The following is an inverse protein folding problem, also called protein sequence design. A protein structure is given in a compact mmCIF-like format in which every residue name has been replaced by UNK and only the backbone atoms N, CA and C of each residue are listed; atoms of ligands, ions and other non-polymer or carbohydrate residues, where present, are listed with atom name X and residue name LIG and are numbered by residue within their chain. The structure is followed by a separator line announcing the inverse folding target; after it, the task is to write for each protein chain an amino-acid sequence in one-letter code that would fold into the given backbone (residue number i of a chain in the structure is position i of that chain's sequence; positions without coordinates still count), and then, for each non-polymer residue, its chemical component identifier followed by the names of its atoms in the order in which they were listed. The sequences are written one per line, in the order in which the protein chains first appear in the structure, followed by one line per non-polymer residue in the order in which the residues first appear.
data_IF_274617653077
#
_entry.id   IF_274617653077
#
_cell.length_a   1.000
_cell.length_b   1.000
_cell.length_c   1.000
_cell.angle_alpha   90.00
_cell.angle_beta   90.00
_cell.angle_gamma   90.00
#
_symmetry.space_group_name_H-M   'P 1'
#
loop_
_entity.id
_entity.type
_entity.pdbx_description
1 polymer ?
#
# COMPACT_ATOMS: atom_id res chain seq x y z
N UNK A 1 3.21 -26.20 6.78
CA UNK A 1 4.72 -26.13 5.98
C UNK A 1 4.44 -24.26 5.88
N UNK A 2 2.88 -23.88 5.68
CA UNK A 2 3.02 -22.47 4.90
C UNK A 2 3.03 -21.48 5.93
N UNK A 3 2.34 -21.68 7.34
CA UNK A 3 2.94 -20.93 8.57
C UNK A 3 3.81 -20.73 8.50
N UNK A 4 5.04 -22.22 8.70
CA UNK A 4 6.24 -21.19 9.13
C UNK A 4 6.95 -20.75 7.89
N UNK A 5 6.45 -20.36 6.65
CA UNK A 5 7.21 -20.00 5.32
C UNK A 5 6.63 -18.33 5.84
N UNK A 6 5.30 -18.64 5.96
CA UNK A 6 5.00 -16.88 6.23
C UNK A 6 5.49 -16.51 7.29
N UNK A 7 5.63 -16.97 8.19
CA UNK A 7 6.21 -16.50 9.36
C UNK A 7 7.23 -15.84 9.12
N UNK A 8 8.52 -16.49 8.22
CA UNK A 8 9.53 -16.52 7.85
C UNK A 8 10.30 -15.07 6.66
N UNK A 9 9.13 -15.05 6.27
CA UNK A 9 9.03 -14.49 5.28
C UNK A 9 8.39 -12.82 5.60
N UNK A 10 7.49 -12.95 6.58
CA UNK A 10 6.70 -11.53 7.29
C UNK A 10 8.35 -11.34 7.96
N UNK A 11 8.76 -11.80 8.59
CA UNK A 11 10.37 -11.41 9.65
C UNK A 11 10.83 -11.03 8.85
N UNK A 12 11.17 -11.90 7.69
CA UNK A 12 12.77 -10.98 6.69
C UNK A 12 12.29 -9.47 6.21
N UNK A 13 11.16 -9.47 5.84
CA UNK A 13 10.45 -7.67 5.01
C UNK A 13 10.30 -7.05 6.59
N UNK A 14 9.89 -7.17 7.32
CA UNK A 14 10.50 -6.97 8.84
C UNK A 14 11.29 -5.72 9.28
N UNK A 15 12.58 -6.61 9.37
CA UNK A 15 13.82 -6.76 9.22
C UNK A 15 14.66 -5.94 8.49
N UNK A 16 14.38 -6.11 7.00
CA UNK A 16 15.10 -5.41 6.08
C UNK A 16 14.52 -4.02 5.76
N UNK A 17 13.53 -3.63 5.77
CA UNK A 17 12.61 -2.27 5.35
C UNK A 17 12.38 -2.04 6.71
N UNK A 18 11.27 -2.00 7.54
CA UNK A 18 10.76 -1.09 8.77
C UNK A 18 12.17 -0.91 9.78
N UNK A 19 12.74 -2.11 9.60
CA UNK A 19 13.81 -2.36 11.10
C UNK A 19 15.35 -2.02 10.82
N UNK A 20 15.26 -1.97 9.40
CA UNK A 20 16.88 -1.63 8.84
C UNK A 20 16.79 0.28 8.30
N UNK A 21 17.12 0.98 9.75
CA UNK A 21 17.32 2.54 9.57
C UNK A 21 18.14 2.54 8.29
N UNK A 22 18.14 4.14 7.74
CA UNK A 22 19.56 4.47 6.60
C UNK A 22 21.10 4.29 7.43
N UNK A 23 20.70 5.05 8.45
CA UNK A 23 22.20 4.43 9.50
C UNK A 23 22.52 3.58 9.05
N UNK A 24 22.34 2.06 9.88
CA UNK A 24 22.32 0.67 9.43
C UNK A 24 22.95 0.32 8.19
N UNK A 25 22.31 1.20 7.33
CA UNK A 25 22.34 1.08 5.53
C UNK A 25 23.63 1.60 5.27
N UNK A 26 24.27 2.83 5.53
CA UNK A 26 25.52 3.49 5.71
C UNK A 26 26.33 3.15 6.13
N UNK A 27 26.23 2.55 7.01
CA UNK A 27 27.57 1.73 8.03
C UNK A 27 27.13 0.56 8.00
N UNK A 28 26.95 0.09 7.31
CA UNK A 28 26.42 -1.61 6.54
C UNK A 28 27.23 -2.54 6.83
N UNK A 29 28.61 -1.74 6.77
CA UNK A 29 30.13 -2.57 6.41
C UNK A 29 30.80 -2.79 7.97
N UNK A 30 30.28 -2.19 9.26
CA UNK A 30 30.77 -2.37 10.34
C UNK A 30 30.08 -3.82 10.70
N UNK A 31 30.99 -4.99 11.35
CA UNK A 31 30.34 -6.21 11.53
C UNK A 31 29.75 -6.10 12.88
N UNK A 32 29.33 -4.88 13.68
CA UNK A 32 28.58 -4.65 14.77
C UNK A 32 27.13 -4.24 13.72
N UNK A 33 27.23 -3.81 13.54
CA UNK A 33 25.43 -3.03 12.81
C UNK A 33 25.53 -4.38 11.50
N UNK A 34 25.87 -5.27 11.51
CA UNK A 34 26.21 -6.21 10.35
C UNK A 34 25.23 -7.49 11.09
N UNK A 35 25.38 -7.50 12.41
CA UNK A 35 25.28 -8.35 13.34
C UNK A 35 23.91 -7.99 13.77
N UNK A 36 23.96 -6.72 14.19
CA UNK A 36 22.25 -5.98 14.59
C UNK A 36 21.51 -6.24 13.67
N UNK A 37 21.83 -6.66 12.81
CA UNK A 37 20.62 -6.25 11.75
C UNK A 37 20.50 -7.46 11.34
N UNK A 38 21.06 -8.59 11.84
CA UNK A 38 20.89 -10.07 11.29
C UNK A 38 20.20 -11.00 12.63
N UNK A 39 20.72 -9.72 13.86
CA UNK A 39 20.13 -10.46 15.07
C UNK A 39 18.83 -10.32 14.95
N UNK A 40 18.10 -8.60 14.75
CA UNK A 40 17.06 -8.42 14.30
C UNK A 40 15.73 -9.30 13.77
N UNK A 41 16.24 -9.54 12.26
CA UNK A 41 15.68 -10.87 11.54
C UNK A 41 15.34 -12.11 12.11
N UNK A 42 16.80 -12.74 13.13
CA UNK A 42 16.42 -13.91 13.65
C UNK A 42 15.43 -13.63 14.97
N UNK A 43 15.38 -12.42 15.66
CA UNK A 43 14.46 -12.18 17.16
C UNK A 43 13.38 -12.38 16.11
N UNK A 44 12.91 -11.22 15.36
CA UNK A 44 11.36 -11.35 14.47
C UNK A 44 11.25 -12.46 13.55
N UNK A 45 11.78 -13.76 13.53
CA UNK A 45 11.63 -14.84 13.29
C UNK A 45 10.63 -15.56 13.88
N UNK A 46 11.77 -15.96 15.50
CA UNK A 46 11.80 -16.41 16.86
C UNK A 46 10.52 -15.63 17.16
N UNK A 47 9.58 -14.43 17.35
CA UNK A 47 8.25 -13.82 17.26
C UNK A 47 7.21 -14.38 16.72
N UNK A 48 7.62 -14.13 15.76
CA UNK A 48 6.91 -15.09 14.81
C UNK A 48 6.33 -16.19 14.30
N UNK A 49 7.87 -16.90 14.57
CA UNK A 49 7.22 -18.38 14.10
C UNK A 49 6.52 -18.87 16.25
N UNK A 50 6.67 -18.29 16.47
CA UNK A 50 6.46 -18.66 17.97
C UNK A 50 7.12 -19.65 18.88
N UNK A 51 8.27 -20.11 18.46
CA UNK A 51 9.03 -21.30 18.84
C UNK A 51 10.43 -21.22 18.92
N UNK A 52 11.01 -21.65 19.70
CA UNK A 52 12.20 -21.80 19.86
C UNK A 52 12.77 -23.09 19.07
N UNK A 53 13.12 -22.93 17.93
CA UNK A 53 13.79 -23.95 17.12
C UNK A 53 15.19 -23.65 16.68
N UNK A 54 16.14 -24.30 17.72
CA UNK A 54 17.56 -23.86 17.49
C UNK A 54 18.21 -23.27 15.76
N UNK A 55 18.22 -24.91 15.32
CA UNK A 55 18.19 -24.91 13.68
C UNK A 55 18.22 -24.30 12.93
N UNK A 56 17.01 -23.82 13.28
CA UNK A 56 16.14 -23.09 11.91
C UNK A 56 16.55 -21.69 12.20
N UNK A 57 16.86 -21.66 13.49
CA UNK A 57 17.09 -19.96 13.82
C UNK A 57 18.48 -19.69 13.60
N UNK A 58 18.97 -20.44 13.82
CA UNK A 58 20.57 -20.59 12.85
C UNK A 58 20.57 -20.44 11.52
N UNK A 59 19.77 -21.09 11.05
CA UNK A 59 19.77 -21.09 9.51
C UNK A 59 19.60 -19.65 8.88
N UNK A 60 18.76 -19.23 9.88
CA UNK A 60 18.11 -18.29 9.51
C UNK A 60 19.23 -16.91 9.33
N UNK A 61 19.83 -16.77 10.64
CA UNK A 61 20.90 -16.35 10.96
C UNK A 61 21.98 -16.18 9.74
N UNK A 62 22.30 -17.28 9.94
CA UNK A 62 23.72 -17.77 9.11
C UNK A 62 23.39 -17.57 7.39
N UNK A 63 22.29 -17.72 6.85
CA UNK A 63 21.52 -17.17 5.41
C UNK A 63 21.40 -16.11 5.69
N UNK A 64 20.88 -15.07 6.21
CA UNK A 64 21.21 -13.23 5.89
C UNK A 64 22.56 -13.20 6.31
N UNK A 65 23.52 -13.83 7.44
CA UNK A 65 24.48 -13.31 7.43
C UNK A 65 25.27 -13.03 6.18
N UNK A 66 25.39 -14.41 5.28
CA UNK A 66 26.40 -14.80 4.48
C UNK A 66 25.92 -14.05 3.11
N UNK A 67 24.52 -13.61 3.21
CA UNK A 67 23.96 -13.09 1.71
C UNK A 67 24.51 -11.60 1.81
N UNK A 68 24.02 -11.05 3.68
CA UNK A 68 24.18 -9.70 3.40
C UNK A 68 25.72 -9.49 2.99
N UNK A 69 26.90 -10.13 3.29
CA UNK A 69 28.50 -10.25 3.34
C UNK A 69 28.39 -9.94 1.72
N UNK A 70 27.82 -11.05 1.01
CA UNK A 70 28.02 -11.41 -0.47
C UNK A 70 28.02 -9.93 -1.16
N UNK A 71 26.34 -9.57 -0.08
CA UNK A 71 26.18 -8.30 -1.32
C UNK A 71 26.85 -7.08 -1.03
N UNK A 72 27.52 -6.75 0.14
CA UNK A 72 28.43 -5.68 0.61
C UNK A 72 30.09 -5.90 -0.28
N UNK A 73 30.40 -7.44 -0.47
CA UNK A 73 31.44 -7.48 -1.53
C UNK A 73 30.97 -7.37 -2.82
N UNK A 74 29.84 -7.32 -3.94
CA UNK A 74 29.34 -7.26 -4.51
C UNK A 74 29.02 -5.35 -4.84
N UNK A 75 28.94 -4.59 -6.35
CA UNK A 75 28.78 -3.80 -5.86
C UNK A 75 27.15 -3.00 -6.04
N UNK A 76 26.67 -2.79 -4.71
CA UNK A 76 25.45 -2.58 -4.45
C UNK A 76 24.53 -1.68 -5.10
N UNK A 77 24.84 -0.81 -5.72
CA UNK A 77 24.41 0.06 -6.29
C UNK A 77 23.41 -0.29 -7.40
N UNK A 78 23.45 -1.12 -7.84
CA UNK A 78 22.78 -1.84 -9.26
C UNK A 78 21.45 -2.50 -8.89
N UNK A 79 20.53 -2.09 -9.37
CA UNK A 79 19.32 -2.54 -9.20
C UNK A 79 19.24 -3.86 -8.87
N UNK A 80 19.65 -4.89 -10.25
CA UNK A 80 19.78 -6.29 -10.46
C UNK A 80 20.72 -6.55 -8.97
N UNK A 81 21.63 -6.01 -8.70
CA UNK A 81 22.19 -7.00 -6.85
C UNK A 81 20.99 -6.83 -5.87
N UNK A 82 20.53 -5.71 -5.99
CA UNK A 82 19.12 -5.90 -4.74
C UNK A 82 17.92 -6.88 -5.31
N UNK A 83 17.51 -7.12 -6.22
CA UNK A 83 16.70 -8.04 -6.77
C UNK A 83 17.46 -9.62 -6.55
N UNK A 84 18.54 -10.06 -7.00
CA UNK A 84 19.17 -11.18 -6.49
C UNK A 84 19.16 -11.46 -5.47
N UNK A 85 19.74 -10.14 -4.28
CA UNK A 85 19.69 -10.31 -3.31
C UNK A 85 18.28 -10.64 -2.01
N UNK A 86 17.05 -10.42 -2.75
CA UNK A 86 15.78 -10.25 -2.33
C UNK A 86 15.88 -12.16 -2.42
N UNK A 87 15.85 -12.11 -3.78
CA UNK A 87 15.73 -13.63 -4.44
C UNK A 87 16.38 -15.02 -3.70
N UNK A 88 17.90 -14.80 -3.26
CA UNK A 88 18.45 -15.25 -2.38
C UNK A 88 18.29 -15.59 -1.34
N UNK A 89 17.70 -14.45 -0.40
CA UNK A 89 17.33 -14.76 1.49
C UNK A 89 15.66 -15.29 0.91
N UNK A 90 14.94 -15.29 0.07
CA UNK A 90 13.34 -15.92 -0.11
C UNK A 90 13.60 -17.31 -0.65
N UNK A 91 14.87 -17.48 -1.28
CA UNK A 91 14.93 -19.31 -1.45
C UNK A 91 15.35 -20.28 -0.45
N UNK A 92 16.51 -19.02 0.41
CA UNK A 92 16.77 -20.14 1.53
C UNK A 92 15.53 -20.18 2.51
N UNK A 93 15.00 -18.82 2.54
CA UNK A 93 13.62 -19.08 3.35
C UNK A 93 12.61 -20.51 3.24
N UNK A 94 12.42 -20.42 1.92
CA UNK A 94 12.21 -21.70 0.86
C UNK A 94 12.42 -22.99 1.52
N UNK A 95 13.82 -23.33 1.26
CA UNK A 95 14.38 -24.53 1.80
C UNK A 95 14.68 -24.75 3.02
N UNK A 96 14.75 -23.74 3.85
CA UNK A 96 14.62 -23.78 5.20
C UNK A 96 12.61 -24.12 5.81
N UNK A 97 11.97 -23.58 5.68
CA UNK A 97 10.55 -24.04 5.57
C UNK A 97 10.60 -25.49 5.39
N UNK A 98 11.01 -25.69 4.08
CA UNK A 98 10.57 -26.81 3.69
C UNK A 98 10.88 -28.02 4.45
N UNK A 99 12.28 -28.06 5.37
CA UNK A 99 13.63 -29.01 6.40
C UNK A 99 12.60 -28.61 7.57
N UNK A 100 11.52 -27.47 8.15
CA UNK A 100 11.20 -27.47 8.88
C UNK A 100 9.63 -26.90 9.66
N UNK A 101 8.87 -27.47 8.52
CA UNK A 101 7.81 -27.26 8.27
C UNK A 101 6.46 -27.12 9.34
N UNK A 102 6.98 -27.57 10.47
CA UNK A 102 5.96 -27.60 11.61
C UNK A 102 6.25 -26.68 12.71
N UNK A 103 7.45 -25.88 12.64
CA UNK A 103 7.49 -25.08 13.59
C UNK A 103 6.67 -24.35 14.07
N UNK A 104 6.39 -23.27 13.37
CA UNK A 104 4.76 -22.09 13.27
C UNK A 104 3.92 -22.97 13.76
N UNK A 105 3.21 -23.96 13.40
CA UNK A 105 2.32 -24.71 13.61
C UNK A 105 2.00 -25.30 15.03
N UNK A 106 3.21 -26.09 15.68
CA UNK A 106 3.57 -25.97 16.51
C UNK A 106 3.74 -25.38 17.91
N UNK A 107 4.03 -23.91 17.71
CA UNK A 107 4.56 -22.99 18.46
C UNK A 107 3.22 -22.23 19.33
N UNK A 108 3.88 -21.58 20.06
CA UNK A 108 2.73 -20.93 21.03
C UNK A 108 1.73 -20.16 20.21
N UNK A 109 1.62 -19.55 19.19
CA UNK A 109 0.17 -18.64 18.61
C UNK A 109 -0.76 -19.83 18.44
N UNK A 110 -0.98 -20.92 17.87
CA UNK A 110 -1.61 -22.04 17.79
C UNK A 110 -2.59 -22.28 19.00
N UNK A 111 -1.62 -22.34 19.98
CA UNK A 111 -2.16 -22.20 21.42
C UNK A 111 -3.12 -21.58 22.23
N UNK A 112 -2.20 -20.27 22.22
CA UNK A 112 -2.54 -18.97 22.21
C UNK A 112 -3.98 -18.17 21.79
N UNK A 113 -4.12 -18.27 20.78
CA UNK A 113 -4.94 -17.89 19.63
C UNK A 113 -6.39 -19.19 19.80
N UNK A 114 -7.69 -19.03 19.79
CA UNK A 114 -9.08 -20.10 19.60
C UNK A 114 -8.31 -20.19 17.60
N UNK A 115 -9.00 -21.35 17.41
CA UNK A 115 -9.01 -21.82 16.45
C UNK A 115 -9.75 -21.00 15.19
N UNK A 116 -10.66 -19.61 15.71
CA UNK A 116 -11.42 -18.64 15.11
C UNK A 116 -10.82 -17.43 14.78
N UNK A 117 -9.58 -17.30 15.36
CA UNK A 117 -8.70 -15.93 15.15
C UNK A 117 -7.32 -16.26 14.81
N UNK A 118 -7.01 -17.70 14.73
CA UNK A 118 -5.73 -18.24 14.11
C UNK A 118 -5.59 -17.66 12.82
N UNK A 119 -6.87 -17.62 11.75
CA UNK A 119 -6.62 -17.63 10.21
C UNK A 119 -6.07 -15.84 10.21
N UNK A 120 -6.90 -14.88 11.14
CA UNK A 120 -6.87 -14.00 10.74
C UNK A 120 -5.09 -13.32 11.09
N UNK A 121 -4.92 -13.94 12.19
CA UNK A 121 -3.21 -14.03 12.71
C UNK A 121 -2.20 -13.75 11.20
N UNK A 122 -2.71 -15.24 11.09
CA UNK A 122 -1.83 -15.44 9.37
C UNK A 122 -2.42 -14.36 8.25
N UNK A 123 -3.33 -14.17 8.32
CA UNK A 123 -3.76 -12.80 7.49
C UNK A 123 -3.33 -11.43 7.40
N UNK A 124 -2.86 -11.12 8.74
CA UNK A 124 -2.35 -10.11 9.27
C UNK A 124 -1.02 -10.09 8.87
N UNK A 125 -0.43 -10.98 9.12
CA UNK A 125 0.83 -11.44 8.48
C UNK A 125 1.43 -10.98 7.28
N UNK A 126 0.46 -11.86 6.62
CA UNK A 126 0.81 -11.56 4.84
C UNK A 126 0.07 -9.89 4.57
N UNK A 127 -0.73 -9.22 4.85
CA UNK A 127 -1.03 -7.87 4.79
C UNK A 127 -0.08 -7.02 5.33
N UNK A 128 0.82 -7.20 6.28
CA UNK A 128 1.79 -6.76 6.83
C UNK A 128 2.93 -6.83 5.70
N UNK A 129 3.69 -7.87 5.22
CA UNK A 129 4.38 -8.32 4.25
C UNK A 129 4.15 -7.79 2.94
N UNK A 130 2.87 -7.96 2.57
CA UNK A 130 2.54 -6.98 1.58
C UNK A 130 2.37 -5.69 1.69
N UNK A 131 1.98 -5.09 2.66
CA UNK A 131 2.29 -3.68 2.64
C UNK A 131 3.89 -3.18 2.86
N UNK A 132 4.96 -4.29 2.92
CA UNK A 132 6.32 -3.71 3.24
C UNK A 132 7.01 -4.09 1.77
N UNK A 133 6.24 -5.09 0.71
CA UNK A 133 6.84 -5.52 -0.44
C UNK A 133 5.80 -4.29 -1.74
N UNK A 134 5.21 -3.67 -1.43
CA UNK A 134 4.36 -2.84 -2.26
C UNK A 134 4.71 -1.56 -1.97
N UNK A 135 4.83 -0.67 -0.98
CA UNK A 135 5.27 0.46 -0.27
C UNK A 135 6.64 0.83 -0.30
N UNK A 136 7.21 0.00 0.93
CA UNK A 136 8.63 0.46 1.06
C UNK A 136 9.84 0.09 0.51
N UNK A 137 9.66 -1.30 0.04
CA UNK A 137 10.36 -1.98 -0.66
C UNK A 137 10.14 -1.75 -2.32
N UNK A 138 9.55 -1.55 -2.96
CA UNK A 138 8.57 -0.98 -4.17
C UNK A 138 9.45 0.38 -4.42
N UNK A 139 9.67 0.79 -3.46
CA UNK A 139 9.59 2.40 -2.95
C UNK A 139 11.55 2.37 -3.44
N UNK A 140 12.30 1.65 -2.97
CA UNK A 140 13.58 1.55 -3.12
C UNK A 140 14.09 0.72 -4.21
N UNK A 141 13.24 -0.09 -4.99
CA UNK A 141 13.46 -0.48 -6.27
C UNK A 141 13.03 0.15 -7.31
N UNK A 142 12.23 0.53 -7.10
CA UNK A 142 12.24 1.69 -8.03
C UNK A 142 13.02 2.72 -8.29
N UNK A 143 13.16 3.58 -7.22
CA UNK A 143 14.81 4.44 -6.73
C UNK A 143 15.65 4.08 -7.68
N UNK A 144 16.25 2.89 -7.63
CA UNK A 144 17.14 2.43 -7.83
C UNK A 144 16.99 1.75 -9.27
N UNK A 145 15.78 1.21 -10.24
CA UNK A 145 15.57 0.95 -11.77
C UNK A 145 15.62 2.03 -12.78
N UNK A 146 14.95 3.43 -11.52
CA UNK A 146 14.99 4.55 -12.42
C UNK A 146 16.90 5.81 -12.34
N UNK A 147 17.88 5.28 -11.73
CA UNK A 147 19.00 6.12 -11.49
C UNK A 147 19.61 6.53 -12.57
N UNK A 148 19.46 5.22 -13.74
CA UNK A 148 20.13 5.73 -14.95
C UNK A 148 19.76 6.22 -15.69
N UNK A 149 18.15 6.95 -15.73
CA UNK A 149 17.48 7.57 -16.55
C UNK A 149 17.60 9.11 -15.51
N UNK A 150 17.95 9.37 -14.48
CA UNK A 150 17.92 10.33 -13.43
C UNK A 150 19.01 11.33 -13.77
N UNK A 151 20.17 9.87 -14.01
CA UNK A 151 21.54 10.61 -14.07
C UNK A 151 21.74 11.50 -15.04
N UNK A 152 20.65 11.16 -16.28
CA UNK A 152 20.95 11.81 -17.65
C UNK A 152 20.56 13.07 -17.58
N UNK A 153 19.23 13.14 -16.62
CA UNK A 153 18.84 14.88 -16.59
C UNK A 153 19.51 15.63 -15.76
N UNK A 154 20.03 14.87 -14.67
CA UNK A 154 21.33 15.28 -13.69
C UNK A 154 22.56 16.43 -14.58
N UNK A 155 22.87 15.36 -15.56
CA UNK A 155 24.04 15.92 -16.32
C UNK A 155 23.92 16.97 -17.42
N UNK A 156 22.89 17.05 -17.84
CA UNK A 156 21.83 17.74 -18.69
C UNK A 156 22.17 19.40 -17.86
N UNK A 157 21.00 19.33 -16.82
CA UNK A 157 21.04 20.47 -15.73
C UNK A 157 22.50 20.84 -15.71
N UNK A 158 23.39 20.25 -14.95
CA UNK A 158 24.50 21.13 -15.09
C UNK A 158 25.29 21.31 -15.89
N UNK A 159 25.10 20.75 -17.49
CA UNK A 159 25.98 21.55 -18.68
C UNK A 159 25.11 22.62 -18.87
N UNK A 160 23.66 22.61 -18.70
CA UNK A 160 22.99 24.10 -18.72
C UNK A 160 23.32 25.29 -17.88
N UNK A 161 23.78 24.59 -16.51
CA UNK A 161 24.30 25.95 -15.77
C UNK A 161 25.51 26.45 -15.43
N UNK A 162 26.73 25.36 -16.24
CA UNK A 162 27.83 25.39 -16.77
C UNK A 162 27.77 26.64 -17.48
N UNK A 163 26.94 26.72 -18.72
CA UNK A 163 26.83 27.85 -19.72
C UNK A 163 25.96 28.58 -19.61
N UNK A 164 25.62 28.94 -18.14
CA UNK A 164 24.61 29.90 -17.62
C UNK A 164 25.70 30.67 -17.18
N UNK A 165 27.10 30.40 -16.61
CA UNK A 165 27.99 31.08 -15.56
C UNK A 165 28.82 31.70 -16.50
N UNK A 166 29.16 31.91 -17.76
CA UNK A 166 30.28 32.54 -18.74
C UNK A 166 30.09 34.19 -18.45
N UNK A 167 31.02 34.73 -17.97
CA UNK A 167 31.03 35.57 -17.68
C UNK A 167 30.09 37.02 -18.16
N UNK A 168 29.45 37.86 -17.10
CA UNK A 168 28.48 39.07 -17.57
C UNK A 168 28.77 40.08 -18.53
N UNK A 169 27.89 40.00 -19.57
CA UNK A 169 27.95 40.74 -20.79
C UNK A 169 26.57 41.20 -20.88
N UNK A 170 26.11 42.58 -20.34
CA UNK A 170 24.92 43.02 -20.27
C UNK A 170 23.64 42.70 -19.52
N UNK A 171 23.05 43.87 -18.62
CA UNK A 171 22.25 43.67 -17.82
C UNK A 171 20.89 43.29 -18.25
N UNK A 172 20.72 41.77 -18.11
CA UNK A 172 19.28 41.04 -17.70
C UNK A 172 19.32 40.84 -16.54
N UNK A 173 18.43 40.53 -15.66
CA UNK A 173 18.16 39.75 -14.45
C UNK A 173 18.29 38.50 -14.76
N UNK A 174 19.30 37.33 -13.93
CA UNK A 174 18.83 36.18 -14.54
C UNK A 174 17.37 35.66 -14.09
N UNK A 175 17.27 35.51 -15.11
CA UNK A 175 16.23 34.49 -15.14
C UNK A 175 16.45 32.99 -14.50
N UNK A 176 15.89 33.23 -13.33
CA UNK A 176 16.63 31.58 -12.41
C UNK A 176 15.42 31.04 -12.87
N UNK A 177 15.05 30.58 -14.12
CA UNK A 177 14.29 29.09 -14.17
C UNK A 177 14.94 27.88 -13.25
N UNK A 178 14.40 28.94 -11.91
CA UNK A 178 14.57 27.73 -10.58
C UNK A 178 12.99 26.32 -11.02
N UNK A 179 13.89 25.25 -11.38
CA UNK A 179 13.70 24.37 -12.10
C UNK A 179 12.55 24.08 -10.53
N UNK A 180 11.44 24.38 -10.43
CA UNK A 180 10.45 24.26 -9.20
C UNK A 180 10.93 23.35 -7.89
N UNK A 181 11.15 24.36 -7.13
CA UNK A 181 11.90 23.81 -5.37
C UNK A 181 10.52 22.95 -5.06
N UNK A 182 10.31 21.71 -5.29
CA UNK A 182 9.61 20.41 -4.73
C UNK A 182 9.39 20.61 -2.93
N UNK A 183 8.50 20.13 -2.92
CA UNK A 183 8.59 19.23 -1.25
C UNK A 183 10.01 18.94 -0.87
N UNK A 184 10.42 18.96 0.26
CA UNK A 184 11.22 17.98 0.64
C UNK A 184 10.72 16.56 0.57
N UNK A 185 11.51 15.30 0.03
CA UNK A 185 10.97 13.93 -0.02
C UNK A 185 9.90 14.26 -0.65
N UNK A 186 8.89 14.85 -1.40
CA UNK A 186 7.72 14.68 -2.17
C UNK A 186 7.18 13.97 -2.99
N UNK A 187 8.32 13.51 -3.74
CA UNK A 187 8.01 12.24 -5.27
C UNK A 187 7.90 10.87 -3.99
N UNK A 188 8.87 10.89 -2.91
CA UNK A 188 8.79 9.86 -2.24
C UNK A 188 7.70 9.26 -1.72
N UNK A 189 6.74 10.72 -0.62
CA UNK A 189 5.38 10.32 -0.35
C UNK A 189 4.14 10.41 -1.43
N UNK A 190 4.62 11.23 -2.42
CA UNK A 190 3.38 10.80 -3.55
C UNK A 190 3.44 9.22 -4.13
N UNK A 191 4.72 8.60 -4.05
CA UNK A 191 4.96 7.25 -4.46
C UNK A 191 4.42 6.31 -3.31
N UNK A 192 4.36 7.15 -1.81
CA UNK A 192 3.99 5.79 -0.74
C UNK A 192 2.36 5.88 -0.92
N UNK A 193 1.66 6.98 -1.02
CA UNK A 193 0.60 7.31 -1.32
C UNK A 193 -0.24 6.31 -2.43
N UNK A 194 0.13 6.62 -3.27
CA UNK A 194 -0.23 5.84 -4.82
C UNK A 194 0.05 4.63 -4.65
N UNK A 195 0.66 3.95 -4.19
CA UNK A 195 1.11 2.34 -3.88
C UNK A 195 -0.20 1.74 -3.13
N UNK A 196 0.16 2.66 -1.64
CA UNK A 196 -0.62 2.28 -0.91
C UNK A 196 -2.18 2.03 -1.10
N UNK A 197 -2.63 3.13 -1.91
CA UNK A 197 -3.91 3.55 -2.25
C UNK A 197 -4.50 2.41 -3.95
N UNK A 198 -3.43 2.19 -4.54
CA UNK A 198 -3.73 0.73 -5.03
C UNK A 198 -3.93 -0.54 -4.82
N UNK A 199 -3.11 -0.54 -3.13
CA UNK A 199 -3.08 -1.29 -2.32
C UNK A 199 -4.30 -1.75 -2.46
N UNK A 200 -4.82 -0.44 -1.33
CA UNK A 200 -5.80 -0.51 -0.59
C UNK A 200 -7.16 -0.97 -1.37
N UNK A 201 -7.14 -0.29 -2.88
CA UNK A 201 -8.23 -0.92 -3.74
C UNK A 201 -8.42 -2.26 -4.25
N UNK A 202 -7.43 -2.52 -4.42
CA UNK A 202 -7.16 -3.99 -4.85
C UNK A 202 -7.80 -4.62 -3.13
N UNK A 203 -7.35 -4.80 -2.55
CA UNK A 203 -8.02 -5.56 -1.52
C UNK A 203 -9.37 -5.07 -0.47
N UNK A 204 -10.08 -4.00 -1.43
CA UNK A 204 -11.00 -3.40 -0.65
C UNK A 204 -12.31 -4.32 -2.26
N UNK A 205 -11.68 -4.85 -3.41
CA UNK A 205 -12.14 -5.22 -4.31
C UNK A 205 -13.05 -4.28 -5.74
N UNK A 206 -11.91 -2.95 -5.70
CA UNK A 206 -12.35 -1.65 -6.15
C UNK A 206 -11.18 -1.85 -7.15
N UNK A 207 -10.55 -2.82 -7.97
CA UNK A 207 -9.69 -2.56 -8.80
C UNK A 207 -9.63 -1.30 -9.89
N UNK A 208 -11.16 -0.80 -10.42
CA UNK A 208 -11.18 0.03 -11.49
C UNK A 208 -10.57 1.13 -10.72
N UNK A 209 -10.79 1.69 -9.31
CA UNK A 209 -10.71 2.81 -9.12
C UNK A 209 -9.15 3.37 -9.22
N UNK A 210 -8.63 2.53 -9.50
CA UNK A 210 -6.80 2.62 -9.88
C UNK A 210 -6.53 3.09 -11.42
N UNK A 211 -7.59 2.95 -12.29
CA UNK A 211 -7.83 3.71 -13.80
C UNK A 211 -8.13 5.38 -13.48
N UNK A 212 -8.98 5.96 -12.15
CA UNK A 212 -8.86 7.39 -11.91
C UNK A 212 -8.00 7.91 -10.96
N UNK A 213 -7.03 6.88 -10.41
CA UNK A 213 -5.84 7.29 -9.75
C UNK A 213 -4.88 7.73 -10.94
N UNK A 214 -4.84 6.84 -11.81
CA UNK A 214 -3.73 7.12 -13.31
C UNK A 214 -3.82 8.57 -13.88
N UNK A 215 -5.61 7.94 -14.05
CA UNK A 215 -5.80 9.25 -15.08
C UNK A 215 -5.71 10.85 -14.44
N UNK A 216 -5.98 10.83 -12.80
CA UNK A 216 -5.65 12.03 -12.05
C UNK A 216 -4.23 12.54 -11.87
N UNK A 217 -3.30 11.36 -12.13
CA UNK A 217 -1.92 11.79 -12.23
C UNK A 217 -1.51 12.26 -13.40
N UNK A 218 -2.12 11.83 -14.39
CA UNK A 218 -1.90 11.96 -15.98
C UNK A 218 -2.17 13.64 -16.26
N UNK A 219 -3.49 14.08 -16.09
CA UNK A 219 -3.89 15.06 -16.16
C UNK A 219 -3.26 16.40 -15.59
N UNK A 220 -2.75 16.14 -14.33
CA UNK A 220 -1.65 17.45 -13.34
C UNK A 220 -0.35 16.99 -14.47
N UNK A 221 -0.35 16.24 -14.83
CA UNK A 221 1.49 16.54 -15.75
C UNK A 221 0.88 17.20 -16.70
N UNK A 222 -0.07 17.51 -17.89
CA UNK A 222 -0.24 17.63 -18.97
C UNK A 222 0.59 19.07 -19.31
N UNK A 223 0.76 19.93 -18.14
CA UNK A 223 1.23 21.13 -17.82
C UNK A 223 2.71 21.04 -18.12
N UNK A 224 3.65 20.43 -17.63
CA UNK A 224 4.92 20.17 -17.93
C UNK A 224 5.59 19.68 -19.16
N UNK A 225 4.68 18.80 -19.85
CA UNK A 225 5.00 18.45 -21.41
C UNK A 225 5.07 19.81 -22.20
N UNK A 226 4.59 20.81 -22.10
CA UNK A 226 4.53 21.99 -23.49
C UNK A 226 5.70 22.57 -23.69
N UNK A 227 6.61 22.36 -23.00
CA UNK A 227 8.17 22.82 -22.44
C UNK A 227 9.13 21.74 -23.39
N UNK A 228 9.57 22.70 -24.41
CA UNK A 228 10.82 21.32 -25.22
C UNK A 228 11.77 21.23 -23.97
N UNK A 229 12.26 21.73 -23.05
CA UNK A 229 13.35 22.16 -22.60
C UNK A 229 13.00 20.76 -21.11
N UNK A 230 11.74 20.24 -20.60
CA UNK A 230 11.37 19.35 -20.10
C UNK A 230 11.09 17.83 -20.48
N UNK A 231 11.56 17.83 -21.36
CA UNK A 231 11.07 16.49 -22.52
C UNK A 231 11.92 15.25 -21.63
N UNK A 232 13.34 14.86 -21.19
CA UNK A 232 13.20 14.39 -20.54
C UNK A 232 12.54 14.64 -18.92
N UNK A 233 12.43 14.73 -18.37
CA UNK A 233 11.63 14.96 -17.02
C UNK A 233 10.13 14.77 -17.15
N UNK A 234 9.35 14.80 -18.45
CA UNK A 234 8.41 14.56 -18.86
C UNK A 234 8.47 12.55 -18.95
N UNK A 235 9.61 12.13 -19.51
CA UNK A 235 9.50 10.57 -19.84
C UNK A 235 10.06 9.64 -18.46
N UNK A 236 10.93 10.86 -17.67
CA UNK A 236 11.11 10.18 -16.48
C UNK A 236 9.87 9.71 -15.31
N UNK A 237 8.99 10.76 -15.64
CA UNK A 237 8.11 10.79 -14.30
C UNK A 237 7.24 9.94 -14.82
N UNK A 238 6.98 9.76 -16.38
CA UNK A 238 6.05 8.80 -16.99
C UNK A 238 6.82 7.32 -16.57
N UNK A 239 7.73 7.12 -17.31
CA UNK A 239 8.37 5.71 -16.95
C UNK A 239 7.79 4.89 -15.14
N UNK A 240 8.67 6.21 -14.92
CA UNK A 240 9.16 5.71 -12.67
C UNK A 240 7.09 5.66 -12.62
N UNK A 241 6.25 6.24 -13.12
CA UNK A 241 5.04 6.03 -12.63
C UNK A 241 4.49 4.88 -13.45
N UNK A 242 4.73 4.51 -14.41
CA UNK A 242 4.43 3.36 -15.10
C UNK A 242 4.56 1.90 -14.30
N UNK A 243 6.27 2.17 -14.08
CA UNK A 243 7.37 0.88 -13.39
C UNK A 243 6.72 0.61 -11.65
N UNK A 244 6.39 2.09 -10.99
CA UNK A 244 5.49 2.06 -9.67
C UNK A 244 4.17 1.37 -9.57
N UNK A 245 3.41 1.79 -10.63
CA UNK A 245 2.10 1.51 -10.55
C UNK A 245 1.83 -0.60 -11.26
N UNK A 246 2.70 -0.71 -11.86
CA UNK A 246 2.94 -2.11 -12.74
C UNK A 246 3.65 -2.91 -11.36
N UNK A 247 4.19 -2.78 -10.76
CA UNK A 247 5.07 -3.26 -9.19
C UNK A 247 4.36 -3.24 -8.29
N UNK A 248 3.19 -2.49 -8.24
CA UNK A 248 2.39 -2.04 -6.61
C UNK A 248 1.15 -2.99 -7.18
N UNK A 249 0.35 -3.12 -8.55
CA UNK A 249 -0.54 -3.66 -8.67
C UNK A 249 -0.51 -5.29 -8.53
N UNK A 250 0.65 -5.51 -9.01
CA UNK A 250 1.48 -6.82 -9.10
C UNK A 250 1.47 -7.71 -7.89
N UNK A 251 1.90 -6.55 -6.83
CA UNK A 251 2.46 -6.89 -5.66
C UNK A 251 1.24 -7.27 -4.57
N UNK A 252 0.25 -6.28 -5.26
CA UNK A 252 -1.10 -5.87 -4.28
C UNK A 252 -2.03 -7.04 -4.54
N UNK A 253 -2.34 -8.03 -5.72
CA UNK A 253 -3.10 -8.74 -6.09
C UNK A 253 -2.50 -10.29 -5.56
N UNK A 254 -0.87 -10.60 -5.57
CA UNK A 254 -0.41 -11.56 -4.78
C UNK A 254 -0.87 -11.45 -3.31
N UNK A 255 -0.35 -10.03 -2.82
CA UNK A 255 -0.85 -9.75 -1.61
C UNK A 255 -2.40 -10.42 -1.10
N UNK A 256 -3.35 -9.74 -1.98
CA UNK A 256 -4.91 -10.08 -1.42
C UNK A 256 -5.36 -11.76 -1.61
N UNK A 257 -4.59 -12.08 -3.15
CA UNK A 257 -4.14 -13.95 -2.58
C UNK A 257 -4.09 -14.43 -1.59
N UNK A 258 -2.62 -14.32 -1.41
CA UNK A 258 -2.68 -14.05 0.11
C UNK A 258 -3.07 -14.24 1.06
N UNK A 259 -3.71 -13.29 1.46
CA UNK A 259 -5.53 -13.26 2.61
C UNK A 259 -6.09 -14.10 2.26
N UNK A 260 -6.73 -13.80 1.53
CA UNK A 260 -7.54 -14.79 1.07
C UNK A 260 -7.80 -16.41 1.53
N UNK A 261 -6.32 -16.91 1.10
CA UNK A 261 -6.06 -17.93 1.35
C UNK A 261 -6.41 -18.60 2.75
N UNK A 262 -5.79 -17.63 4.08
CA UNK A 262 -6.12 -17.50 5.17
C UNK A 262 -7.52 -17.12 5.95
N UNK A 263 -7.95 -16.34 4.96
CA UNK A 263 -9.11 -15.52 5.24
C UNK A 263 -10.29 -17.14 5.43
N UNK A 264 -11.21 -17.40 6.69
CA UNK A 264 -11.94 -18.73 6.85
C UNK A 264 -13.45 -17.90 5.10
N UNK A 265 -13.82 -19.07 4.34
CA UNK A 265 -14.95 -19.04 3.58
C UNK A 265 -16.48 -18.30 4.11
N UNK A 266 -16.71 -18.00 5.00
CA UNK A 266 -17.84 -17.50 5.77
C UNK A 266 -17.29 -16.15 5.72
N UNK A 267 -16.46 -15.42 5.51
CA UNK A 267 -16.34 -13.95 5.44
C UNK A 267 -15.92 -13.74 3.96
N UNK A 268 -16.41 -14.56 3.05
CA UNK A 268 -15.64 -14.12 1.56
C UNK A 268 -17.12 -13.70 0.93
N UNK A 269 -17.63 -12.81 0.77
CA UNK A 269 -18.66 -12.39 -0.13
C UNK A 269 -19.04 -13.36 -0.68
N UNK A 270 -20.23 -14.11 -0.96
CA UNK A 270 -20.91 -14.38 -2.30
C UNK A 270 -20.24 -14.04 -3.72
N UNK A 271 -19.91 -14.44 -4.75
CA UNK A 271 -19.46 -14.79 -5.84
C UNK A 271 -21.45 -14.09 -6.43
N UNK A 272 -22.13 -13.10 -7.07
CA UNK A 272 -22.95 -12.99 -7.73
C UNK A 272 -23.44 -14.16 -8.05
N UNK A 273 -24.14 -15.00 -7.86
CA UNK A 273 -24.80 -16.06 -8.48
C UNK A 273 -24.85 -15.99 -10.03
N UNK A 274 -23.94 -16.57 -10.82
CA UNK A 274 -24.43 -16.32 -12.07
C UNK A 274 -25.87 -17.23 -12.67
N UNK A 275 -26.77 -16.03 -12.62
CA UNK A 275 -28.00 -16.74 -12.93
C UNK A 275 -27.99 -17.19 -14.63
N UNK A 276 -28.26 -18.18 -14.70
CA UNK A 276 -28.05 -19.11 -16.03
C UNK A 276 -29.23 -19.13 -16.18
N UNK A 277 -29.70 -18.22 -17.30
CA UNK A 277 -31.13 -18.03 -17.87
C UNK A 277 -30.62 -19.28 -18.84
N UNK A 278 -31.69 -20.43 -18.34
CA UNK A 278 -31.33 -21.81 -18.85
C UNK A 278 -32.83 -21.62 -20.20
N UNK A 279 -32.01 -21.68 -21.70
CA UNK A 279 -32.63 -21.44 -22.72
C UNK A 279 -33.69 -22.71 -22.89
N UNK A 280 -34.82 -22.75 -22.17
CA UNK A 280 -36.28 -23.55 -22.47
C UNK A 280 -36.44 -23.50 -24.17
N UNK A 281 -36.22 -24.05 -24.80
CA UNK A 281 -37.15 -24.24 -26.24
C UNK A 281 -38.68 -23.85 -26.03
N UNK A 282 -39.52 -23.18 -27.36
CA UNK A 282 -40.28 -23.78 -27.09
C UNK A 282 -41.04 -25.02 -27.17
N UNK A 283 -42.00 -25.37 -26.37
CA UNK A 283 -42.74 -26.26 -26.44
C UNK A 283 -43.52 -26.60 -28.19
N UNK A 284 -42.44 -27.69 -29.00
CA UNK A 284 -43.33 -27.92 -30.05
C UNK A 284 -44.74 -28.24 -30.07
N UNK A 285 -46.10 -27.80 -30.26
CA UNK A 285 -47.17 -28.04 -29.95
C UNK A 285 -47.31 -29.63 -31.08
N UNK A 286 -48.04 -30.57 -30.50
CA UNK A 286 -48.28 -31.71 -31.30
C UNK A 286 -49.03 -31.61 -32.09
N UNK A 287 -49.02 -32.08 -33.77
CA UNK A 287 -49.90 -31.70 -34.49
C UNK A 287 -51.00 -32.33 -34.00
N UNK A 288 -52.11 -31.66 -34.34
CA UNK A 288 -53.62 -32.24 -34.47
C UNK A 288 -53.88 -33.23 -35.27
N UNK A 289 -53.86 -34.21 -35.04
CA UNK A 289 -54.48 -35.23 -36.29
C UNK A 289 -55.78 -35.62 -35.79
N UNK A 290 -56.67 -34.88 -36.82
CA UNK A 290 -57.79 -35.00 -36.53
C UNK A 290 -58.53 -36.41 -37.09
N UNK A 291 -58.85 -37.89 -36.28
CA UNK A 291 -59.16 -38.96 -36.46
C UNK A 291 -60.73 -38.56 -36.14
N UNK A 292 -62.01 -38.32 -37.50
CA UNK A 292 -63.48 -38.56 -37.01
C UNK A 292 -63.55 -40.37 -37.08
N UNK A 293 -64.62 -40.13 -35.74
CA UNK A 293 -65.27 -41.22 -35.63
C UNK A 293 -66.60 -40.74 -35.14
N UNK A 294 -67.47 -41.56 -35.04
CA UNK A 294 -69.25 -40.99 -35.16
C UNK A 294 -69.96 -41.75 -34.11
N UNK A 295 -70.36 -41.12 -32.58
CA UNK A 295 -71.28 -41.21 -32.14
C UNK A 295 -72.16 -43.07 -31.77
N UNK A 296 -73.18 -42.73 -30.37
CA UNK A 296 -73.71 -41.77 -30.11
C UNK A 296 -73.97 -41.99 -28.46
N UNK A 297 -75.24 -40.89 -28.10
CA UNK A 297 -75.43 -40.73 -26.81
C UNK A 297 -76.09 -41.83 -26.34
N UNK A 298 -75.94 -41.53 -24.60
CA UNK A 298 -77.47 -41.42 -23.66
C UNK A 298 -77.10 -40.67 -22.24
N UNK A 299 -77.97 -40.27 -22.30
CA UNK A 299 -78.26 -39.68 -21.22
C UNK A 299 -78.11 -40.26 -19.71
N UNK A 300 -78.03 -39.82 -18.35
CA UNK A 300 -78.96 -39.14 -17.17
C UNK A 300 -78.16 -39.14 -16.12
N UNK A 301 -78.32 -38.78 -14.79
CA UNK A 301 -79.32 -37.54 -14.29
C UNK A 301 -78.92 -36.87 -13.33
N UNK A 302 -78.20 -35.70 -12.87
CA UNK A 302 -78.79 -35.29 -11.32
C UNK A 302 -79.82 -35.41 -11.03
N UNK A 303 -79.51 -34.77 -9.54
CA UNK A 303 -80.08 -33.83 -9.02
C UNK A 303 -79.61 -33.31 -7.44
N UNK A 304 -79.35 -32.27 -7.53
CA UNK A 304 -79.50 -30.87 -6.31
C UNK A 304 -80.01 -31.35 -4.99
N UNK A 305 -79.42 -30.76 -3.99
CA UNK A 305 -79.72 -29.37 -3.67
C UNK A 305 -78.89 -28.50 -2.47
N UNK A 306 -78.33 -27.01 -2.79
CA UNK A 306 -78.60 -26.35 -2.39
C UNK A 306 -78.96 -25.94 -1.04
N UNK A 307 -78.09 -24.81 0.08
CA UNK A 307 -78.75 -23.36 -0.23
C UNK A 307 -77.71 -22.51 0.75
N UNK A 308 -77.43 -21.37 0.00
CA UNK A 308 -77.49 -20.34 0.26
C UNK A 308 -76.73 -19.49 1.55
N UNK A 309 -75.32 -18.64 1.03
CA UNK A 309 -75.01 -17.31 1.24
C UNK A 309 -76.05 -16.34 1.79
N UNK A 310 -75.88 -15.04 2.49
CA UNK A 310 -74.90 -14.38 2.38
C UNK A 310 -74.29 -13.37 3.32
N UNK A 311 -73.46 -12.42 2.77
CA UNK A 311 -72.25 -11.20 3.14
C UNK A 311 -73.18 -10.20 3.83
N UNK A 312 -72.54 -9.77 4.93
CA UNK A 312 -71.75 -8.06 4.65
C UNK A 312 -71.55 -7.29 5.91
N UNK A 313 -70.63 -6.43 5.86
CA UNK A 313 -69.37 -6.54 6.71
C UNK A 313 -69.53 -5.02 7.48
N UNK A 314 -68.40 -4.79 8.72
CA UNK A 314 -68.49 -3.94 9.56
C UNK A 314 -67.70 -2.66 9.29
N UNK A 315 -67.50 -1.46 9.51
CA UNK A 315 -66.91 -0.10 9.33
C UNK A 315 -66.67 0.84 10.23
N UNK A 316 -65.35 1.14 10.06
CA UNK A 316 -65.39 2.71 10.65
C UNK A 316 -64.40 2.61 12.38
N UNK A 317 -62.93 2.88 12.79
CA UNK A 317 -63.26 4.24 12.72
C UNK A 317 -62.00 5.03 12.97
N UNK A 318 -62.11 6.14 12.42
CA UNK A 318 -60.48 7.46 11.98
C UNK A 318 -60.13 7.93 13.61
N UNK A 319 -58.84 8.24 13.78
CA UNK A 319 -58.65 9.48 14.38
C UNK A 319 -57.44 10.23 13.66
N UNK A 320 -57.37 11.16 13.39
CA UNK A 320 -56.40 12.14 12.25
C UNK A 320 -55.36 12.72 13.52
N UNK A 321 -53.94 12.63 13.31
CA UNK A 321 -53.13 13.98 13.29
C UNK A 321 -52.10 14.02 13.39
N UNK A 322 -51.92 14.62 11.77
CA UNK A 322 -50.32 15.19 11.73
C UNK A 322 -50.56 16.78 11.28
N UNK A 323 -49.93 17.90 11.24
CA UNK A 323 -49.30 18.26 10.43
C UNK A 323 -48.20 19.15 10.79
N UNK A 324 -46.31 18.81 10.19
CA UNK A 324 -45.94 19.98 9.44
C UNK A 324 -45.42 21.13 9.86
N UNK A 325 -43.70 21.07 9.58
CA UNK A 325 -43.06 22.22 9.48
C UNK A 325 -43.11 23.69 10.16
N UNK A 326 -42.06 24.01 10.68
CA UNK A 326 -41.13 25.30 10.67
C UNK A 326 -39.63 25.33 10.29
N UNK A 327 -38.83 26.46 9.96
CA UNK A 327 -37.20 26.97 10.06
C UNK A 327 -38.20 28.60 9.42
N UNK A 328 -36.92 29.53 9.48
CA UNK A 328 -36.04 30.11 10.31
C UNK A 328 -36.51 31.58 10.70
N UNK A 329 -35.40 32.74 10.94
CA UNK A 329 -34.76 33.45 10.25
C UNK A 329 -33.77 34.03 11.16
N UNK A 330 -32.51 34.82 10.12
CA UNK A 330 -31.28 35.82 10.25
C UNK A 330 -31.81 36.85 10.79
N UNK A 331 -30.74 37.70 11.10
CA UNK A 331 -29.70 38.56 11.00
C UNK A 331 -29.61 39.57 12.35
N UNK A 332 -28.06 39.93 12.81
CA UNK A 332 -27.41 41.17 12.86
C UNK A 332 -28.19 42.05 13.89
N UNK A 333 -26.55 42.57 14.47
CA UNK A 333 -26.24 43.56 14.28
C UNK A 333 -24.85 44.00 15.18
N UNK A 334 -23.68 44.76 14.56
CA UNK A 334 -22.95 46.23 15.70
C UNK A 334 -22.37 45.74 16.82
N UNK A 335 -20.93 45.95 17.18
CA UNK A 335 -20.62 47.39 16.77
C UNK A 335 -19.45 47.71 17.54
N UNK A 336 -18.29 48.15 16.79
CA UNK A 336 -17.05 48.62 17.32
C UNK A 336 -16.79 48.17 18.82
N UNK A 337 -15.12 49.24 19.11
CA UNK A 337 -13.77 49.84 18.21
C UNK A 337 -12.98 49.70 19.52
N UNK A 338 -12.02 49.91 18.86
CA UNK A 338 -10.35 51.17 19.51
C UNK A 338 -9.40 49.90 20.67
N UNK A 339 -8.54 49.79 19.97
CA UNK A 339 -6.88 50.58 20.51
C UNK A 339 -6.41 49.60 21.79
N UNK A 340 -5.31 49.83 22.02
CA UNK A 340 -3.88 49.97 21.70
C UNK A 340 -2.86 49.38 21.94
N UNK A 341 -1.73 48.85 21.35
CA UNK A 341 -0.24 49.44 21.61
C UNK A 341 0.30 49.06 23.03
N UNK A 342 1.09 48.02 23.09
CA UNK A 342 2.44 48.51 24.03
C UNK A 342 2.07 48.11 25.60
N UNK A 343 3.69 47.12 25.79
CA UNK A 343 5.01 47.22 25.40
C UNK A 343 5.64 46.58 26.77
N UNK A 344 6.50 46.07 27.00
CA UNK A 344 7.47 46.24 28.04
C UNK A 344 7.73 45.00 29.16
N UNK A 345 8.37 44.83 29.95
CA UNK A 345 10.36 44.44 29.78
C UNK A 345 10.12 43.03 30.48
N UNK A 346 10.93 42.13 30.27
CA UNK A 346 12.63 42.27 30.51
C UNK A 346 13.10 42.28 32.26
N UNK A 347 13.51 42.05 32.73
CA UNK A 347 14.21 41.38 33.95
C UNK A 347 15.05 40.21 34.14
N UNK A 348 17.05 40.51 33.34
CA UNK A 348 17.89 40.91 33.91
C UNK A 348 18.43 40.01 35.00
N UNK A 349 19.29 38.81 34.15
CA UNK A 349 19.96 39.06 35.24
C UNK A 349 21.60 38.37 34.49
N UNK A 350 22.72 39.33 34.72
CA UNK A 350 23.87 39.11 33.85
C UNK A 350 24.94 39.64 35.24
N UNK A 351 25.85 38.75 35.46
CA UNK A 351 27.13 39.36 35.51
C UNK A 351 28.33 38.25 36.20
N UNK A 352 29.12 38.09 35.50
CA UNK A 352 30.50 37.89 36.36
C UNK A 352 31.50 37.01 35.18
N UNK A 353 32.22 37.43 34.17
CA UNK A 353 33.81 38.60 34.25
C UNK A 353 34.72 37.63 34.11
N UNK A 354 35.22 36.76 32.67
CA UNK A 354 36.36 37.56 32.38
C UNK A 354 37.85 37.73 32.37
N UNK A 355 38.50 37.34 31.58
CA UNK A 355 40.18 37.35 31.86
C UNK A 355 40.99 36.66 33.06
N UNK A 356 42.09 35.83 32.64
CA UNK A 356 43.61 35.63 32.06
C UNK A 356 43.86 34.89 31.61
N UNK A 357 44.97 34.69 31.32
CA UNK A 357 45.99 34.17 30.50
C UNK A 357 46.42 34.24 29.29
N UNK A 358 47.37 35.21 28.34
CA UNK A 358 48.26 35.36 27.71
C UNK A 358 49.63 34.12 28.12
N UNK A 359 49.96 33.45 27.52
CA UNK A 359 51.30 33.42 27.34
C UNK A 359 51.85 32.05 26.64
N UNK A 360 52.68 32.28 25.29
CA UNK A 360 53.31 31.33 24.54
C UNK A 360 53.08 31.14 23.22
N UNK A 361 53.44 32.29 22.11
CA UNK A 361 54.04 31.65 21.54
C UNK A 361 55.11 30.69 20.73
N UNK A 362 55.25 30.56 19.96
CA UNK A 362 56.61 30.02 19.45
C UNK A 362 57.27 28.47 19.97
N UNK A 363 56.99 27.46 18.58
CA UNK A 363 57.68 26.71 18.30
C UNK A 363 57.09 25.74 17.07
N UNK A 364 57.87 25.78 15.52
CA UNK A 364 57.90 25.12 14.55
C UNK A 364 56.81 25.24 13.18
N UNK A 365 58.21 26.02 12.53
CA UNK A 365 58.07 26.33 11.14
C UNK A 365 59.15 25.19 10.85
N UNK A 366 59.24 24.11 9.67
CA UNK A 366 60.05 23.92 9.18
C UNK A 366 60.17 22.46 9.39
N UNK A 367 59.59 21.25 8.45
CA UNK A 367 60.24 20.38 7.87
C UNK A 367 59.47 19.53 6.41
#
# INVERSE_FOLDING_TARGET
MEETLLALIAAHFLGDFPFQNKEMVDNKRQWKILLLHVGIITIMSFILLGNFHFFLLLGVFGSHLIFDKLKISLNEDKWLYFVVDQIAHVIALIALSYFCHDVAANGWWPKFFASSYLPWFYATQCLIAGYIVVVPAGGILIGKLTVPIRREIEKESEIVLRKSEKPATDNGSPESDYLTEGLTNGGMYIGWLERFLTMLLILIGHPTGIGFLIAAKSILRFGEIKESRHRKLAEYIIIGTFLSFGWALLMSVATKKSVDHWIPATSQKPEPARVIIEYQPPMTTPAVTQSMSIAPATTALLPTTATTEPATPVKMNQTDTEPQQATPPSANDDTADKDETAKDANEEEADEAANDDDEKNADREDK
#
